data_IF_913198798099
#
_entry.id   IF_913198798099
#
_cell.length_a   1.000
_cell.length_b   1.000
_cell.length_c   1.000
_cell.angle_alpha   90.00
_cell.angle_beta   90.00
_cell.angle_gamma   90.00
#
_symmetry.space_group_name_H-M   'P 1'
#
loop_
_entity.id
_entity.type
_entity.pdbx_description
1 polymer ?
#
# COMPACT_ATOMS: atom_id res chain seq x y z
N UNK A 1 -34.41 10.25 -64.30
CA UNK A 1 -34.89 8.55 -63.46
C UNK A 1 -33.65 8.76 -63.15
N UNK A 2 -33.19 8.67 -61.58
CA UNK A 2 -34.17 9.42 -60.35
C UNK A 2 -33.39 9.42 -59.41
N UNK A 3 -33.64 10.47 -58.58
CA UNK A 3 -33.13 10.47 -57.45
C UNK A 3 -31.97 10.69 -56.36
N UNK A 4 -31.55 11.78 -55.85
CA UNK A 4 -31.24 11.76 -54.65
C UNK A 4 -30.43 13.11 -53.92
N UNK A 5 -31.56 14.11 -53.45
CA UNK A 5 -31.00 15.12 -52.20
C UNK A 5 -30.04 16.08 -52.20
N UNK A 6 -30.42 17.10 -52.00
CA UNK A 6 -31.14 18.11 -50.67
C UNK A 6 -29.36 18.71 -50.36
N UNK A 7 -29.52 20.24 -50.69
CA UNK A 7 -28.89 20.94 -49.59
C UNK A 7 -29.17 20.32 -47.82
N UNK A 8 -27.85 20.95 -47.51
CA UNK A 8 -28.20 21.43 -46.17
C UNK A 8 -26.38 21.57 -45.47
N UNK A 9 -26.43 22.63 -45.11
CA UNK A 9 -25.43 22.87 -43.54
C UNK A 9 -23.91 22.48 -44.05
N UNK A 10 -23.40 23.27 -44.07
CA UNK A 10 -21.75 23.44 -43.66
C UNK A 10 -21.99 23.42 -42.35
N UNK A 11 -21.16 22.64 -41.15
CA UNK A 11 -21.10 21.98 -40.23
C UNK A 11 -19.69 21.03 -39.52
N UNK A 12 -19.32 22.19 -39.53
CA UNK A 12 -18.34 21.76 -37.65
C UNK A 12 -17.42 20.79 -37.41
N UNK A 13 -16.28 20.54 -37.35
CA UNK A 13 -15.17 19.43 -36.97
C UNK A 13 -14.02 19.69 -36.82
N UNK A 14 -13.57 21.07 -36.91
CA UNK A 14 -12.08 21.33 -36.18
C UNK A 14 -12.62 21.41 -34.88
N UNK A 15 -11.87 20.01 -33.89
CA UNK A 15 -11.58 20.15 -32.50
C UNK A 15 -11.21 20.76 -32.15
N UNK A 16 -11.66 22.66 -32.37
CA UNK A 16 -10.49 23.44 -31.02
C UNK A 16 -10.09 22.57 -30.27
N UNK A 17 -8.62 22.00 -29.60
CA UNK A 17 -8.62 21.99 -28.45
C UNK A 17 -8.25 23.35 -27.78
N UNK A 18 -9.37 23.43 -26.96
CA UNK A 18 -9.73 24.80 -26.50
C UNK A 18 -8.42 24.11 -25.07
N UNK A 19 -7.19 24.67 -25.34
CA UNK A 19 -6.09 24.47 -24.30
C UNK A 19 -7.15 25.76 -23.70
N UNK A 20 -7.63 25.15 -22.67
CA UNK A 20 -7.33 26.27 -21.28
C UNK A 20 -6.51 26.82 -20.87
N UNK A 21 -6.20 27.84 -21.22
CA UNK A 21 -5.48 28.52 -20.86
C UNK A 21 -5.45 29.01 -19.22
N UNK A 22 -4.49 28.26 -18.34
CA UNK A 22 -5.41 28.96 -17.33
C UNK A 22 -4.13 29.50 -17.26
N UNK A 23 -4.73 30.69 -16.85
CA UNK A 23 -3.87 31.70 -16.69
C UNK A 23 -2.74 31.78 -15.82
N UNK A 24 -1.22 31.62 -16.41
CA UNK A 24 -0.08 31.45 -15.74
C UNK A 24 -0.53 32.09 -14.08
N UNK A 25 -0.13 31.20 -12.87
CA UNK A 25 -0.08 31.31 -11.79
C UNK A 25 0.39 32.95 -11.22
N UNK A 26 1.20 33.14 -12.04
CA UNK A 26 2.01 34.73 -11.89
C UNK A 26 1.53 35.65 -13.38
N UNK A 27 0.93 36.82 -12.45
CA UNK A 27 1.11 37.93 -13.57
C UNK A 27 1.60 37.95 -14.82
N UNK A 28 1.43 38.49 -15.54
CA UNK A 28 2.27 38.79 -17.18
C UNK A 28 2.86 39.94 -16.59
N UNK A 29 3.02 40.85 -15.53
CA UNK A 29 3.64 41.93 -15.44
C UNK A 29 4.87 40.73 -14.71
N UNK A 30 4.53 39.85 -13.71
CA UNK A 30 6.11 39.38 -12.94
C UNK A 30 6.54 38.15 -14.12
N UNK A 31 5.63 37.47 -14.57
CA UNK A 31 6.46 37.25 -16.12
C UNK A 31 7.45 38.18 -16.61
N UNK A 32 6.76 39.48 -17.43
CA UNK A 32 7.57 39.98 -17.94
C UNK A 32 8.89 40.56 -17.27
N UNK A 33 9.19 40.50 -15.69
CA UNK A 33 10.33 40.91 -15.13
C UNK A 33 11.78 40.22 -15.52
N UNK A 34 12.36 40.44 -15.62
CA UNK A 34 13.73 39.36 -16.53
C UNK A 34 14.74 38.90 -15.39
N UNK A 35 15.15 37.48 -15.04
CA UNK A 35 15.44 37.23 -14.58
C UNK A 35 17.18 38.43 -13.99
N UNK A 36 17.54 38.07 -12.68
CA UNK A 36 18.75 39.20 -12.66
C UNK A 36 19.91 38.89 -13.29
N UNK A 37 20.63 39.71 -13.66
CA UNK A 37 21.72 39.20 -14.70
C UNK A 37 22.62 38.09 -13.88
N UNK A 38 22.86 38.87 -11.82
CA UNK A 38 23.56 37.89 -10.89
C UNK A 38 23.16 36.97 -10.62
N UNK A 39 21.19 36.43 -10.89
CA UNK A 39 20.96 35.26 -10.75
C UNK A 39 21.44 34.06 -10.63
N UNK A 40 21.98 33.46 -9.99
CA UNK A 40 22.48 31.93 -9.61
C UNK A 40 21.70 31.36 -9.06
N UNK A 41 20.97 30.24 -10.29
CA UNK A 41 20.47 29.25 -10.04
C UNK A 41 20.96 28.55 -8.84
N UNK A 42 20.08 28.43 -7.42
CA UNK A 42 20.73 27.80 -6.38
C UNK A 42 20.91 26.31 -6.72
N UNK A 43 22.25 25.61 -6.56
CA UNK A 43 22.62 24.23 -6.62
C UNK A 43 21.67 23.63 -5.41
N UNK A 44 20.68 23.00 -5.66
CA UNK A 44 19.95 22.52 -5.19
C UNK A 44 20.79 21.01 -4.54
N UNK A 45 21.25 20.39 -3.25
CA UNK A 45 21.77 19.41 -2.92
C UNK A 45 20.81 18.23 -3.46
N UNK A 46 21.26 17.24 -3.40
CA UNK A 46 20.89 15.62 -2.99
C UNK A 46 20.19 15.10 -1.78
N UNK A 47 18.73 15.14 -1.90
CA UNK A 47 18.24 15.37 -0.77
C UNK A 47 18.71 13.81 0.15
N UNK A 48 19.52 13.69 1.29
CA UNK A 48 19.88 12.90 1.87
C UNK A 48 18.94 11.88 2.97
N UNK A 49 17.62 12.33 3.06
CA UNK A 49 16.76 11.69 3.99
C UNK A 49 16.66 12.29 5.55
N UNK A 50 17.38 13.31 5.83
CA UNK A 50 17.59 13.72 6.86
C UNK A 50 16.25 15.15 7.54
N UNK A 51 15.86 15.51 6.21
CA UNK A 51 15.37 16.74 6.97
C UNK A 51 13.55 15.55 7.33
N UNK A 52 12.68 16.84 7.21
CA UNK A 52 11.60 16.76 8.14
C UNK A 52 11.00 15.47 8.44
N UNK A 53 10.42 15.22 8.90
CA UNK A 53 9.82 13.41 9.24
C UNK A 53 8.67 13.33 8.77
N UNK A 54 8.10 14.87 8.37
CA UNK A 54 6.51 14.94 8.46
C UNK A 54 6.53 14.70 6.49
N UNK A 55 7.71 15.28 5.60
CA UNK A 55 7.90 14.99 4.46
C UNK A 55 8.45 13.56 3.96
N UNK A 56 8.74 12.52 4.98
CA UNK A 56 9.37 11.05 4.61
C UNK A 56 8.01 9.93 4.57
N UNK A 57 7.57 9.64 3.92
CA UNK A 57 6.39 8.87 3.71
C UNK A 57 7.02 7.29 3.67
N UNK A 58 6.86 6.21 3.66
CA UNK A 58 7.59 4.81 3.71
C UNK A 58 7.21 5.16 1.99
N UNK A 59 8.28 4.01 1.35
CA UNK A 59 8.27 3.73 0.29
C UNK A 59 7.51 2.91 -0.12
N UNK A 60 7.59 2.43 -1.31
CA UNK A 60 6.86 1.84 -1.88
C UNK A 60 6.73 -0.09 -1.46
N UNK A 61 8.07 -0.18 -1.06
CA UNK A 61 8.71 -1.58 -1.34
C UNK A 61 10.07 -1.33 0.02
N UNK A 62 9.20 -0.55 1.18
CA UNK A 62 10.02 -0.33 2.29
C UNK A 62 9.43 -1.16 3.33
N UNK A 63 10.06 -2.04 4.12
CA UNK A 63 9.56 -2.48 5.16
C UNK A 63 9.45 -1.43 6.14
N UNK A 64 8.38 -1.91 7.23
CA UNK A 64 8.01 -1.25 8.49
C UNK A 64 9.37 -0.63 9.14
N UNK A 65 10.03 -1.76 9.19
CA UNK A 65 11.20 -1.47 10.12
C UNK A 65 11.84 -0.53 10.08
N UNK A 66 12.49 -0.54 8.35
CA UNK A 66 13.55 0.35 7.51
C UNK A 66 12.79 1.69 7.79
N UNK A 67 11.80 1.79 7.85
CA UNK A 67 10.96 2.93 7.87
C UNK A 67 10.83 3.81 9.27
N UNK A 68 10.59 2.80 10.31
CA UNK A 68 10.65 3.87 11.44
C UNK A 68 12.39 3.75 12.15
N UNK A 69 13.25 2.84 11.84
CA UNK A 69 14.84 3.02 11.91
C UNK A 69 15.15 4.96 11.44
N UNK A 70 14.36 4.95 9.92
CA UNK A 70 14.77 6.33 9.08
C UNK A 70 13.92 7.09 10.06
N UNK A 71 12.73 7.04 10.25
CA UNK A 71 11.59 8.03 11.08
C UNK A 71 12.99 8.41 12.66
N UNK A 72 12.93 7.37 13.14
CA UNK A 72 13.18 7.69 14.45
C UNK A 72 14.84 8.31 14.30
N UNK A 73 15.51 7.87 13.33
CA UNK A 73 17.07 9.10 12.55
C UNK A 73 16.83 10.44 12.74
N UNK A 74 15.63 10.66 12.13
CA UNK A 74 15.16 11.99 11.50
C UNK A 74 14.98 12.69 12.73
N UNK A 75 13.80 12.31 13.54
CA UNK A 75 13.52 13.26 14.87
C UNK A 75 14.60 12.97 16.00
N UNK A 76 15.60 12.64 15.94
CA UNK A 76 16.85 12.54 17.34
C UNK A 76 17.29 14.12 17.11
N UNK A 77 17.14 14.36 16.19
CA UNK A 77 17.93 15.85 15.88
C UNK A 77 17.23 17.34 16.51
N UNK A 78 15.81 16.79 16.32
CA UNK A 78 15.04 17.57 16.39
C UNK A 78 15.14 18.33 18.10
N UNK A 79 15.37 19.89 18.08
CA UNK A 79 15.55 20.26 19.49
C UNK A 79 13.33 20.66 19.52
N UNK A 80 12.75 20.11 20.77
CA UNK A 80 11.33 20.76 21.06
C UNK A 80 10.04 19.73 19.95
N UNK A 81 10.38 18.54 19.64
CA UNK A 81 9.67 17.86 18.75
C UNK A 81 8.51 17.70 19.48
N UNK A 82 7.39 18.47 19.07
CA UNK A 82 6.08 17.87 19.56
C UNK A 82 5.30 16.75 19.30
N UNK A 83 4.82 15.96 19.95
CA UNK A 83 4.50 14.57 20.24
C UNK A 83 3.55 14.38 19.28
N UNK A 84 2.39 15.19 19.35
CA UNK A 84 1.11 15.27 18.27
C UNK A 84 1.89 15.45 16.44
N UNK A 85 2.84 16.06 16.80
CA UNK A 85 3.82 16.45 15.22
C UNK A 85 4.13 14.76 15.26
N UNK A 86 5.06 14.31 15.69
CA UNK A 86 5.38 12.61 15.57
C UNK A 86 4.42 11.81 15.13
N UNK A 87 3.29 11.74 15.76
CA UNK A 87 2.40 11.20 16.01
C UNK A 87 1.25 11.28 14.83
N UNK A 88 1.00 12.53 14.25
CA UNK A 88 0.47 12.94 13.29
C UNK A 88 2.06 12.48 11.54
N UNK A 89 2.87 12.55 11.49
CA UNK A 89 4.08 12.19 10.49
C UNK A 89 4.21 10.80 10.39
N UNK A 90 4.17 9.74 11.61
CA UNK A 90 3.78 8.61 11.74
C UNK A 90 2.94 7.96 11.37
N UNK A 91 1.61 8.54 11.59
CA UNK A 91 0.63 8.07 10.69
C UNK A 91 0.18 8.76 9.38
N UNK A 92 0.69 9.49 8.91
CA UNK A 92 0.87 10.09 7.41
C UNK A 92 1.84 9.40 6.86
N UNK A 93 3.03 8.68 7.14
CA UNK A 93 4.18 8.33 6.83
C UNK A 93 3.98 6.82 6.21
N UNK A 94 3.59 6.10 7.28
CA UNK A 94 3.47 4.46 7.06
C UNK A 94 2.25 4.00 6.20
N UNK A 95 2.99 3.18 5.93
CA UNK A 95 2.03 2.12 4.96
C UNK A 95 1.46 1.12 5.49
N UNK A 96 1.94 1.03 6.60
CA UNK A 96 0.92 -0.66 7.44
C UNK A 96 -0.68 0.01 7.87
N UNK A 97 -1.14 -0.53 7.56
CA UNK A 97 -2.36 0.15 8.31
C UNK A 97 -2.60 -0.36 9.29
N UNK A 98 -2.67 -1.13 9.78
CA UNK A 98 -3.18 -2.14 11.08
C UNK A 98 -2.33 -0.90 12.16
N UNK A 99 -0.80 -0.93 11.94
CA UNK A 99 -0.06 0.35 12.86
C UNK A 99 -0.66 1.33 12.74
N UNK A 100 -1.49 2.18 11.82
CA UNK A 100 -1.85 3.37 11.14
C UNK A 100 -3.19 3.67 12.23
N UNK A 101 -4.00 2.30 12.16
CA UNK A 101 -5.53 2.18 12.98
C UNK A 101 -4.73 2.33 14.23
N UNK A 102 -3.90 1.55 15.20
CA UNK A 102 -3.91 1.50 16.30
C UNK A 102 -3.41 2.65 17.00
N UNK A 103 -2.42 3.59 16.17
CA UNK A 103 -2.23 4.88 16.28
C UNK A 103 -3.54 5.89 16.26
N UNK A 104 -4.07 5.82 15.77
CA UNK A 104 -5.37 6.71 15.72
C UNK A 104 -6.64 6.39 17.28
N UNK A 105 -6.61 5.07 17.17
CA UNK A 105 -7.26 4.44 18.11
C UNK A 105 -6.88 4.62 19.42
N UNK A 106 -5.42 4.76 19.98
CA UNK A 106 -4.61 4.79 21.25
C UNK A 106 -3.49 5.54 20.62
N UNK A 107 -3.56 7.07 20.77
CA UNK A 107 -2.40 7.98 20.69
C UNK A 107 -1.24 7.50 21.29
N UNK A 108 -0.24 7.22 20.98
CA UNK A 108 1.14 7.52 22.08
C UNK A 108 1.41 9.13 22.36
N UNK A 109 1.56 8.95 23.88
CA UNK A 109 2.28 10.46 24.19
C UNK A 109 3.86 10.18 24.53
N UNK A 110 4.33 9.35 24.23
CA UNK A 110 6.08 9.66 23.90
C UNK A 110 6.45 8.59 22.89
N UNK A 111 7.83 8.90 22.94
CA UNK A 111 8.48 8.06 21.59
C UNK A 111 8.38 6.90 22.44
N UNK A 112 8.56 6.28 23.12
CA UNK A 112 9.31 5.27 23.41
C UNK A 112 7.59 4.73 23.29
N UNK A 113 6.96 4.83 23.75
CA UNK A 113 5.57 4.24 23.48
C UNK A 113 4.88 3.95 21.98
N UNK A 114 5.52 4.76 21.20
CA UNK A 114 5.02 4.90 20.12
C UNK A 114 6.00 3.99 19.00
N UNK A 115 7.59 3.63 19.58
CA UNK A 115 8.39 2.68 19.02
C UNK A 115 8.18 1.81 18.98
N UNK A 116 7.70 1.33 20.92
CA UNK A 116 7.58 -0.30 21.24
C UNK A 116 6.15 -0.52 20.54
N UNK A 117 4.87 0.54 20.13
CA UNK A 117 4.21 0.02 19.49
C UNK A 117 4.22 -0.68 17.64
N UNK A 118 5.42 0.25 17.22
CA UNK A 118 5.83 -0.26 15.99
C UNK A 118 6.57 -1.38 16.04
N UNK A 119 7.10 -1.83 16.80
CA UNK A 119 8.24 -2.74 17.11
C UNK A 119 6.93 -4.17 17.04
N UNK A 120 6.09 -3.99 17.97
CA UNK A 120 4.71 -5.13 17.70
C UNK A 120 3.99 -5.47 16.17
N UNK A 121 4.08 -4.62 15.15
CA UNK A 121 3.52 -4.28 14.12
C UNK A 121 4.80 -4.80 12.66
N UNK A 122 5.92 -4.28 13.50
CA UNK A 122 7.47 -5.11 12.41
C UNK A 122 7.31 -6.40 12.38
N UNK A 123 7.06 -7.11 13.73
CA UNK A 123 7.06 -8.57 14.00
C UNK A 123 5.89 -9.35 13.47
N UNK A 124 4.62 -8.59 13.62
CA UNK A 124 3.73 -9.13 12.80
C UNK A 124 3.92 -9.21 11.10
N UNK A 125 4.32 -8.29 10.87
CA UNK A 125 4.80 -7.65 9.21
C UNK A 125 5.78 -8.73 8.70
N UNK A 126 6.85 -9.07 9.58
CA UNK A 126 8.18 -10.36 9.44
C UNK A 126 7.11 -11.66 9.31
N UNK A 127 6.39 -11.72 10.02
CA UNK A 127 6.09 -13.37 10.38
C UNK A 127 5.03 -13.25 8.95
N UNK A 128 4.05 -12.02 8.48
CA UNK A 128 3.45 -12.46 7.52
C UNK A 128 4.31 -13.05 6.19
N UNK A 129 5.64 -11.74 6.16
CA UNK A 129 6.11 -12.53 5.13
C UNK A 129 6.93 -13.44 4.79
N UNK A 130 7.26 -14.22 6.35
CA UNK A 130 7.68 -15.55 6.06
C UNK A 130 6.73 -16.00 5.49
N UNK A 131 5.71 -16.21 6.03
CA UNK A 131 4.61 -17.38 6.02
C UNK A 131 3.90 -17.09 4.09
N UNK A 132 3.93 -15.86 3.75
CA UNK A 132 3.98 -15.76 2.37
C UNK A 132 4.97 -16.25 1.02
N UNK A 133 5.78 -16.39 1.66
CA UNK A 133 6.93 -16.11 1.16
C UNK A 133 6.76 -18.13 0.98
N UNK A 134 6.29 -19.19 1.75
CA UNK A 134 5.94 -20.25 2.02
C UNK A 134 4.82 -20.29 0.83
N UNK A 135 3.96 -19.51 0.96
CA UNK A 135 2.63 -20.06 -0.03
C UNK A 135 3.40 -20.12 -1.36
N UNK A 136 4.23 -19.01 -1.83
CA UNK A 136 4.64 -18.95 -3.48
C UNK A 136 5.71 -20.30 -3.84
N UNK A 137 5.95 -21.20 -2.66
CA UNK A 137 6.84 -22.23 -2.86
C UNK A 137 6.44 -23.93 -2.99
N UNK A 138 5.00 -23.43 -2.60
CA UNK A 138 4.35 -25.26 -2.47
C UNK A 138 3.22 -25.24 -3.27
N UNK A 139 3.41 -25.08 -4.36
CA UNK A 139 2.93 -26.24 -5.36
C UNK A 139 4.53 -26.54 -6.26
N UNK A 140 4.62 -28.22 -6.55
CA UNK A 140 3.52 -29.22 -7.20
C UNK A 140 3.19 -30.49 -6.96
N UNK A 141 2.39 -30.86 -7.67
CA UNK A 141 1.95 -32.36 -7.70
C UNK A 141 0.97 -33.08 -6.43
N UNK A 142 -0.35 -32.97 -7.49
CA UNK A 142 -1.41 -34.01 -7.14
C UNK A 142 -0.85 -35.35 -7.16
N UNK A 143 -0.53 -36.14 -5.99
CA UNK A 143 -0.46 -37.79 -5.61
C UNK A 143 -1.54 -38.51 -5.40
N UNK A 144 -2.23 -39.53 -6.24
CA UNK A 144 -3.31 -39.89 -5.98
C UNK A 144 -3.19 -40.73 -5.62
N UNK A 145 -2.23 -41.60 -4.32
CA UNK A 145 -2.01 -42.29 -3.26
C UNK A 145 -3.16 -43.22 -3.56
N UNK A 146 -3.32 -44.41 -4.62
CA UNK A 146 -4.01 -45.34 -4.75
C UNK A 146 -3.84 -46.74 -4.02
N UNK A 147 -4.27 -46.76 -3.23
CA UNK A 147 -4.20 -47.67 -1.68
C UNK A 147 -4.33 -49.31 -2.42
N UNK A 148 -3.72 -50.16 -2.59
CA UNK A 148 -4.46 -51.81 -3.18
C UNK A 148 -4.26 -52.44 -1.92
N UNK A 149 -5.58 -52.79 -2.07
CA UNK A 149 -5.49 -54.38 -0.96
C UNK A 149 -5.77 -54.01 0.64
N UNK A 150 -7.06 -53.69 0.91
CA UNK A 150 -8.18 -55.04 1.30
C UNK A 150 -7.63 -55.97 2.51
N UNK A 151 -8.07 -55.85 3.16
CA UNK A 151 -8.95 -56.38 4.06
C UNK A 151 -10.23 -56.03 4.88
N UNK A 152 -11.18 -56.18 4.01
CA UNK A 152 -12.65 -56.28 4.20
C UNK A 152 -13.39 -57.10 5.70
N UNK A 153 -14.06 -56.26 6.46
CA UNK A 153 -14.86 -56.96 7.79
C UNK A 153 -15.63 -58.25 6.96
N UNK A 154 -15.41 -59.55 6.61
CA UNK A 154 -16.82 -60.43 6.72
C UNK A 154 -17.26 -60.73 7.76
N UNK A 155 -18.58 -60.04 7.13
CA UNK A 155 -20.30 -60.82 8.04
C UNK A 155 -20.25 -61.60 7.08
N UNK A 156 -20.64 -62.59 8.42
CA UNK A 156 -21.51 -64.01 8.26
C UNK A 156 -22.19 -63.79 9.18
N UNK A 157 -23.47 -63.97 8.48
CA UNK A 157 -24.95 -64.35 8.93
C UNK A 157 -24.56 -65.83 8.79
N UNK A 158 -25.36 -66.30 10.10
CA UNK A 158 -26.35 -67.25 10.03
C UNK A 158 -26.00 -68.49 11.28
N UNK A 159 -27.14 -68.54 11.87
CA UNK A 159 -27.97 -69.54 12.07
C UNK A 159 -29.33 -69.52 12.36
N UNK A 160 -30.24 -69.79 11.53
CA UNK A 160 -31.38 -70.04 12.09
C UNK A 160 -32.22 -70.89 13.17
N UNK A 161 -32.32 -71.23 14.00
CA UNK A 161 -33.56 -72.23 14.77
C UNK A 161 -34.72 -71.48 15.07
N UNK A 162 -35.63 -71.99 14.64
CA UNK A 162 -36.85 -71.93 14.91
C UNK A 162 -37.85 -72.31 16.06
N UNK A 163 -39.07 -71.88 15.67
CA UNK A 163 -39.61 -70.94 16.81
C UNK A 163 -40.54 -72.03 17.51
N UNK A 164 -41.63 -71.85 18.66
CA UNK A 164 -43.33 -71.95 18.98
C UNK A 164 -43.52 -70.93 19.69
N UNK A 165 -44.69 -70.19 19.59
CA UNK A 165 -45.88 -70.63 19.50
C UNK A 165 -46.11 -71.04 21.16
N UNK A 166 -46.78 -69.62 21.46
CA UNK A 166 -48.44 -69.89 21.90
C UNK A 166 -48.62 -68.67 22.90
#
# INVERSE_FOLDING_TARGET
>A
MDRKIAEAMSSKGSRQQSMVLEEDPFSLEVMAVPLPRDFKQPKMEKYEGSSDPVDHPQGKDELLKDFIARFNRATLGIKELQMSTVVTAMMSGTRNRHFKMSLSKNPPNTMHELLRRGEKYVDAEEAYLITKGMKDRSEPESNKRKIPGELEPQNNRGKLTQGEKR
#
